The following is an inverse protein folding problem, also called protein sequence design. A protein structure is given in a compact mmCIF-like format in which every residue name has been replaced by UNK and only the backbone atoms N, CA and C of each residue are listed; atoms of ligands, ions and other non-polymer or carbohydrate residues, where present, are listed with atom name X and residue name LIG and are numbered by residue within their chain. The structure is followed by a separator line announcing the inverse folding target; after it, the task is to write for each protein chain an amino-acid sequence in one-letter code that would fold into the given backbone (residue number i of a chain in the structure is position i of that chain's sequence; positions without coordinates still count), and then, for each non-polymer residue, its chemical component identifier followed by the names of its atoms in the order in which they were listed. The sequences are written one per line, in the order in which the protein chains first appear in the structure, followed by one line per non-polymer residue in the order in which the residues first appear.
data_IF_179052067222
#
_entry.id   IF_179052067222
#
_cell.length_a   1.000
_cell.length_b   1.000
_cell.length_c   1.000
_cell.angle_alpha   90.00
_cell.angle_beta   90.00
_cell.angle_gamma   90.00
#
_symmetry.space_group_name_H-M   'P 1'
#
loop_
_entity.id
_entity.type
_entity.pdbx_description
1 polymer ?
#
# COMPACT_ATOMS: atom_id res chain seq x y z
N UNK A 1 -21.16 33.69 -21.18
CA UNK A 1 -21.10 32.40 -19.96
C UNK A 1 -20.06 31.09 -20.16
N UNK A 2 -19.18 31.13 -19.04
CA UNK A 2 -18.43 29.74 -19.19
C UNK A 2 -19.75 28.63 -18.34
N UNK A 3 -19.51 27.57 -18.32
CA UNK A 3 -20.04 26.45 -18.54
C UNK A 3 -18.96 25.71 -17.74
N UNK A 4 -18.93 25.56 -16.24
CA UNK A 4 -17.78 24.96 -15.51
C UNK A 4 -18.59 23.43 -15.84
N UNK A 5 -17.68 22.62 -15.92
CA UNK A 5 -18.13 20.66 -16.27
C UNK A 5 -18.32 20.54 -14.78
N UNK A 6 -19.39 19.43 -14.66
CA UNK A 6 -19.56 19.55 -13.22
C UNK A 6 -18.94 18.41 -12.39
N UNK A 7 -18.24 18.63 -11.37
CA UNK A 7 -17.00 17.83 -10.56
C UNK A 7 -17.34 16.40 -10.31
N UNK A 8 -16.82 15.51 -10.83
CA UNK A 8 -17.34 13.94 -10.79
C UNK A 8 -17.99 13.62 -9.26
N UNK A 9 -18.59 12.65 -9.31
CA UNK A 9 -19.32 12.90 -8.40
C UNK A 9 -18.01 12.13 -6.58
N UNK A 10 -17.58 11.60 -7.12
CA UNK A 10 -16.14 11.15 -6.50
C UNK A 10 -15.60 12.38 -5.23
N UNK A 11 -15.60 13.20 -5.84
CA UNK A 11 -15.26 14.65 -5.43
C UNK A 11 -16.03 15.00 -4.61
N UNK A 12 -17.27 15.08 -4.46
CA UNK A 12 -18.29 15.41 -4.13
C UNK A 12 -19.33 14.83 -2.93
N UNK A 13 -19.35 13.83 -3.00
CA UNK A 13 -19.81 12.66 -2.10
C UNK A 13 -18.71 12.45 -0.93
N UNK A 14 -19.21 12.90 0.34
CA UNK A 14 -18.71 12.68 1.75
C UNK A 14 -18.36 10.98 1.87
N UNK A 15 -16.89 10.74 1.73
CA UNK A 15 -16.11 9.60 2.17
C UNK A 15 -15.09 9.18 3.18
N UNK A 16 -15.22 8.33 3.96
CA UNK A 16 -13.92 8.09 4.89
C UNK A 16 -12.78 8.70 4.36
N UNK A 17 -11.97 9.41 5.45
CA UNK A 17 -10.65 9.54 4.04
C UNK A 17 -10.03 8.71 3.95
N UNK A 18 -9.03 8.89 2.55
CA UNK A 18 -8.36 8.09 2.01
C UNK A 18 -9.54 6.41 1.38
N UNK A 19 -10.70 6.27 1.63
CA UNK A 19 -11.40 5.85 0.93
C UNK A 19 -11.35 5.97 -1.09
N UNK A 20 -11.18 6.71 -1.46
CA UNK A 20 -10.92 7.48 -2.48
C UNK A 20 -9.75 8.02 -2.68
N UNK A 21 -8.30 7.05 -3.74
CA UNK A 21 -7.24 7.97 -2.92
C UNK A 21 -6.14 8.17 -4.62
N UNK A 22 -5.79 9.26 -4.75
CA UNK A 22 -4.88 9.20 -5.94
C UNK A 22 -4.13 9.20 -5.57
N UNK A 23 -3.21 8.64 -6.57
CA UNK A 23 -1.20 7.75 -6.37
C UNK A 23 -0.36 8.67 -7.34
N UNK A 24 0.00 9.01 -6.85
CA UNK A 24 1.43 10.13 -8.04
C UNK A 24 2.59 9.57 -7.70
N UNK A 25 4.09 9.85 -8.75
CA UNK A 25 5.18 9.75 -8.14
C UNK A 25 5.90 11.47 -8.30
N UNK A 26 6.49 11.50 -7.13
CA UNK A 26 7.43 12.89 -7.33
C UNK A 26 8.72 12.64 -7.29
N UNK A 27 9.57 13.39 -8.14
CA UNK A 27 10.37 13.19 -8.88
C UNK A 27 11.26 13.14 -8.14
N UNK A 28 12.73 12.73 -8.29
CA UNK A 28 14.16 12.63 -7.63
C UNK A 28 14.53 13.62 -6.86
N UNK A 29 14.44 12.96 -5.53
CA UNK A 29 14.94 13.63 -3.98
C UNK A 29 16.55 13.00 -3.81
N UNK A 30 17.04 13.92 -3.99
CA UNK A 30 19.12 13.53 -3.25
C UNK A 30 18.36 12.99 -1.66
N UNK A 31 18.87 11.69 -1.51
CA UNK A 31 18.55 11.23 -0.18
C UNK A 31 20.77 11.48 0.45
N UNK A 32 20.34 11.43 1.76
CA UNK A 32 21.55 11.18 2.19
C UNK A 32 22.05 9.75 2.75
N UNK A 33 22.44 9.08 2.12
CA UNK A 33 22.78 7.59 2.02
C UNK A 33 24.33 7.27 2.36
N UNK A 34 24.24 6.39 2.91
CA UNK A 34 25.75 5.69 3.29
C UNK A 34 26.98 5.84 1.71
N UNK A 35 26.34 5.90 1.00
CA UNK A 35 26.66 5.84 -0.79
C UNK A 35 27.30 7.55 -1.16
N UNK A 36 27.37 8.18 -1.84
CA UNK A 36 27.17 9.25 -2.52
C UNK A 36 26.39 8.90 -3.68
N UNK A 37 25.29 10.09 -3.55
CA UNK A 37 24.10 10.04 -4.18
C UNK A 37 23.39 9.34 -4.13
N UNK A 38 22.61 8.98 -3.53
CA UNK A 38 21.16 7.90 -3.86
C UNK A 38 20.16 8.66 -3.98
N UNK A 39 19.50 8.49 -5.05
CA UNK A 39 18.09 9.24 -5.99
C UNK A 39 17.28 8.44 -4.88
N UNK A 40 16.23 9.31 -4.65
CA UNK A 40 14.68 8.37 -4.43
C UNK A 40 13.56 8.89 -5.26
N UNK A 41 12.45 8.53 -4.56
CA UNK A 41 11.48 8.84 -5.35
C UNK A 41 10.26 9.43 -4.18
N UNK A 42 8.88 9.95 -4.28
CA UNK A 42 8.07 9.83 -3.18
C UNK A 42 6.91 9.91 -3.43
N UNK A 43 5.94 8.43 -3.46
CA UNK A 43 5.15 7.84 -3.58
C UNK A 43 3.64 8.91 -2.95
N UNK A 44 3.14 9.72 -3.61
CA UNK A 44 1.87 10.55 -2.64
C UNK A 44 0.72 10.21 -2.92
N UNK A 45 -0.03 9.85 -2.02
CA UNK A 45 -1.36 9.72 -1.58
C UNK A 45 -2.19 10.30 -1.19
N UNK A 46 -3.28 10.95 -1.99
CA UNK A 46 -4.15 11.67 -1.67
C UNK A 46 -4.98 11.56 -1.86
N UNK A 47 -5.94 11.80 -0.89
CA UNK A 47 -7.50 11.41 -0.31
C UNK A 47 -7.94 12.81 -1.13
N UNK A 48 -8.83 12.19 -2.00
CA UNK A 48 -10.00 12.93 -2.59
C UNK A 48 -11.21 13.42 -1.93
N UNK A 49 -11.56 13.07 -1.02
CA UNK A 49 -12.38 13.82 -0.13
C UNK A 49 -11.94 14.96 0.91
N UNK A 50 -11.05 14.70 1.46
CA UNK A 50 -10.65 15.55 2.22
C UNK A 50 -9.18 16.46 1.68
N UNK A 51 -8.47 15.97 0.66
CA UNK A 51 -7.21 16.54 0.12
C UNK A 51 -6.29 16.12 1.11
N UNK A 52 -6.40 15.64 2.28
CA UNK A 52 -4.89 15.40 2.55
C UNK A 52 -4.22 14.17 2.13
N UNK A 53 -3.08 14.78 2.02
CA UNK A 53 -1.87 13.86 1.21
C UNK A 53 -0.92 12.80 2.47
N UNK A 54 -1.08 12.08 2.02
CA UNK A 54 0.35 10.96 3.02
C UNK A 54 1.38 10.57 2.16
N UNK A 55 2.31 10.30 2.50
CA UNK A 55 3.56 10.84 1.50
C UNK A 55 4.79 9.40 1.86
N UNK A 56 5.20 8.41 1.06
CA UNK A 56 6.38 7.62 1.09
C UNK A 56 7.02 8.22 0.07
N UNK A 57 8.32 7.89 1.54
CA UNK A 57 10.04 7.50 0.15
C UNK A 57 9.54 6.14 -0.30
N UNK A 58 10.58 6.14 -1.72
CA UNK A 58 10.31 4.83 -2.61
C UNK A 58 11.92 5.16 -2.98
N UNK A 59 12.89 3.93 -3.04
CA UNK A 59 14.15 3.53 -3.34
C UNK A 59 14.18 3.98 -4.84
N UNK A 60 13.43 3.75 -5.82
CA UNK A 60 13.33 3.57 -6.89
C UNK A 60 11.98 3.63 -7.27
N UNK A 61 11.75 3.69 -9.19
CA UNK A 61 10.10 3.18 -9.51
C UNK A 61 9.77 1.51 -9.54
N UNK A 62 10.55 0.81 -9.52
CA UNK A 62 9.79 -0.37 -9.41
C UNK A 62 8.37 -0.82 -8.79
N UNK A 63 8.21 -1.59 -9.43
CA UNK A 63 7.04 -2.23 -8.75
C UNK A 63 6.83 -2.90 -7.18
N UNK A 64 7.97 -3.88 -7.09
CA UNK A 64 8.08 -4.12 -5.74
C UNK A 64 8.15 -2.98 -4.80
N UNK A 65 8.92 -1.82 -4.78
CA UNK A 65 9.54 -0.65 -3.92
C UNK A 65 7.72 0.27 -3.65
N UNK A 66 7.12 0.06 -5.28
CA UNK A 66 6.09 0.69 -4.77
C UNK A 66 5.13 -0.07 -4.05
N UNK A 67 5.04 -0.99 -4.61
CA UNK A 67 3.67 -2.18 -3.44
C UNK A 67 4.02 -2.35 -1.59
N UNK A 68 5.94 -1.82 -1.19
CA UNK A 68 5.51 -1.97 -0.05
C UNK A 68 5.76 -0.33 0.48
N UNK A 69 5.48 0.44 -0.55
CA UNK A 69 5.16 1.78 -0.02
C UNK A 69 3.55 1.99 -0.15
N UNK A 70 2.64 1.28 -0.88
CA UNK A 70 1.36 0.79 -0.80
C UNK A 70 0.69 -0.17 0.43
N UNK A 71 1.87 -0.91 1.03
CA UNK A 71 1.70 -1.79 1.69
C UNK A 71 1.52 -0.78 3.58
N UNK A 72 2.73 0.14 3.17
CA UNK A 72 2.43 0.93 4.60
C UNK A 72 1.72 1.77 4.74
N UNK A 73 1.50 2.31 3.52
CA UNK A 73 0.07 3.31 3.55
C UNK A 73 -1.06 2.99 3.79
N UNK A 74 -1.37 1.41 3.47
CA UNK A 74 -2.40 0.56 3.64
C UNK A 74 -2.45 0.34 5.27
N UNK A 75 -1.33 0.39 5.91
CA UNK A 75 -1.26 -0.02 7.03
C UNK A 75 -1.31 0.56 8.13
N UNK A 76 -1.20 2.54 8.00
CA UNK A 76 -1.39 2.99 8.37
C UNK A 76 -3.00 3.91 8.21
N UNK A 77 -3.45 3.76 7.19
CA UNK A 77 -4.54 4.89 6.60
C UNK A 77 -5.98 4.01 6.13
N UNK A 78 -5.59 2.51 6.37
CA UNK A 78 -6.66 1.60 5.76
C UNK A 78 -6.63 1.44 4.35
N UNK A 79 -7.15 0.25 3.95
CA UNK A 79 -7.54 -0.21 2.31
C UNK A 79 -8.32 1.07 2.22
N UNK A 80 -7.79 1.40 0.68
CA UNK A 80 -8.45 2.28 -0.05
C UNK A 80 -9.77 1.53 -0.93
N UNK A 81 -10.84 1.85 -0.67
CA UNK A 81 -11.74 1.37 -1.94
C UNK A 81 -11.43 1.71 -3.52
N UNK A 82 -10.74 2.83 -4.18
CA UNK A 82 -10.80 3.15 -5.54
C UNK A 82 -9.30 3.74 -5.09
N UNK A 83 -8.17 3.57 -6.34
CA UNK A 83 -7.30 3.78 -6.27
C UNK A 83 -7.09 4.66 -7.73
N UNK A 84 -7.19 5.83 -7.73
CA UNK A 84 -6.34 6.49 -8.79
C UNK A 84 -5.07 6.44 -9.43
N UNK A 85 -4.32 6.39 -10.84
CA UNK A 85 -3.06 6.25 -10.80
C UNK A 85 -2.82 6.87 -12.50
N UNK A 86 -1.56 7.73 -12.53
CA UNK A 86 -1.28 7.82 -13.99
C UNK A 86 -1.40 6.78 -14.73
N UNK A 87 -0.93 6.95 -16.11
CA UNK A 87 -0.44 5.79 -16.72
C UNK A 87 1.08 4.74 -16.23
N UNK A 88 1.83 4.83 -15.69
CA UNK A 88 3.35 5.04 -15.22
C UNK A 88 3.20 3.28 -15.13
N UNK A 89 3.81 2.30 -15.70
CA UNK A 89 3.75 1.58 -16.06
C UNK A 89 4.55 0.62 -14.76
N UNK A 90 5.05 1.16 -13.75
CA UNK A 90 4.72 0.77 -12.53
C UNK A 90 3.40 0.56 -11.81
N UNK A 91 2.81 1.26 -11.98
CA UNK A 91 1.29 1.24 -11.79
C UNK A 91 0.36 -0.04 -12.16
N UNK A 92 0.69 0.01 -13.42
CA UNK A 92 -0.04 -1.18 -14.43
C UNK A 92 0.90 -2.49 -14.00
N UNK A 93 2.24 -2.98 -13.84
CA UNK A 93 2.39 -3.93 -12.84
C UNK A 93 1.68 -4.11 -11.63
N UNK A 94 1.82 -3.22 -10.65
CA UNK A 94 1.56 -3.50 -9.43
C UNK A 94 0.00 -3.73 -9.39
N UNK A 95 -1.13 -2.91 -10.46
CA UNK A 95 -2.49 -3.53 -10.56
C UNK A 95 -2.22 -4.92 -10.86
N UNK A 96 -1.76 -5.18 -11.56
CA UNK A 96 -1.91 -6.93 -12.33
C UNK A 96 -1.60 -7.76 -11.02
N UNK A 97 -0.31 -7.63 -9.87
CA UNK A 97 -0.02 -8.31 -9.35
C UNK A 97 -1.26 -8.22 -8.34
N UNK A 98 -1.46 -7.09 -7.58
CA UNK A 98 -2.65 -7.12 -6.64
C UNK A 98 -3.69 -8.01 -7.39
N UNK A 99 -4.67 -7.95 -8.61
CA UNK A 99 -5.47 -8.58 -9.12
C UNK A 99 -5.21 -10.51 -8.77
N UNK A 100 -3.97 -10.69 -8.90
CA UNK A 100 -3.23 -11.89 -9.30
C UNK A 100 -3.95 -12.00 -7.61
N UNK A 101 -3.20 -11.25 -6.77
CA UNK A 101 -3.44 -11.79 -5.27
C UNK A 101 -4.85 -12.01 -4.36
N UNK A 102 -5.83 -10.82 -5.29
CA UNK A 102 -7.10 -11.06 -5.14
C UNK A 102 -7.41 -12.21 -5.51
N UNK A 103 -7.01 -12.54 -6.77
CA UNK A 103 -8.00 -13.75 -7.19
C UNK A 103 -7.83 -15.25 -6.10
N UNK A 104 -5.92 -14.98 -5.99
CA UNK A 104 -5.44 -16.28 -5.16
C UNK A 104 -6.55 -16.23 -3.87
N UNK A 105 -6.51 -15.04 -3.15
CA UNK A 105 -6.92 -14.78 -1.59
C UNK A 105 -8.76 -15.09 -1.50
N UNK A 106 -9.09 -14.55 -2.79
CA UNK A 106 -10.41 -14.96 -2.82
C UNK A 106 -10.69 -16.80 -3.45
N UNK A 107 -9.71 -17.37 -3.76
CA UNK A 107 -10.16 -18.90 -3.88
C UNK A 107 -10.49 -19.40 -2.82
N UNK A 108 -11.62 -20.25 -2.83
CA UNK A 108 -12.11 -20.79 -1.98
C UNK A 108 -11.20 -22.31 -1.03
N UNK A 109 -10.41 -22.32 -2.09
CA UNK A 109 -9.30 -23.06 -1.77
C UNK A 109 -8.33 -22.81 -0.68
N UNK A 110 -8.06 -21.66 -0.86
CA UNK A 110 -7.04 -20.70 -0.47
C UNK A 110 -7.59 -20.60 1.20
N UNK A 111 -9.15 -19.83 0.92
CA UNK A 111 -9.78 -19.63 2.53
C UNK A 111 -9.78 -20.89 3.27
N UNK A 112 -10.04 -21.87 2.31
CA UNK A 112 -10.33 -23.50 3.49
C UNK A 112 -9.04 -23.31 3.90
N UNK A 113 -7.83 -23.61 3.22
CA UNK A 113 -6.76 -24.16 3.63
C UNK A 113 -5.91 -23.33 5.06
N UNK A 114 -6.06 -21.82 5.16
CA UNK A 114 -5.90 -21.28 6.25
C UNK A 114 -6.43 -20.95 7.29
N UNK A 115 -8.26 -21.52 7.00
CA UNK A 115 -9.14 -21.65 7.86
C UNK A 115 -8.81 -22.99 8.94
N UNK A 116 -8.48 -24.00 7.85
CA UNK A 116 -8.22 -25.20 8.81
C UNK A 116 -6.54 -24.85 9.58
N UNK A 117 -5.62 -24.58 8.98
CA UNK A 117 -4.06 -24.34 9.21
C UNK A 117 -4.14 -23.78 10.00
N UNK A 118 -4.47 -22.43 10.04
CA UNK A 118 -3.76 -21.79 10.84
C UNK A 118 -2.34 -21.35 10.94
N UNK A 119 -2.03 -20.43 11.83
CA UNK A 119 -0.53 -19.99 12.13
C UNK A 119 -0.26 -20.73 13.69
N UNK A 120 0.41 -21.41 13.99
CA UNK A 120 0.90 -21.86 14.83
C UNK A 120 2.09 -20.61 15.56
N UNK A 121 2.37 -20.17 16.66
CA UNK A 121 3.22 -19.38 16.72
C UNK A 121 3.99 -19.69 17.95
N UNK A 122 4.84 -20.94 18.36
CA UNK A 122 5.27 -21.17 19.40
C UNK A 122 6.01 -19.81 19.97
N UNK A 123 6.09 -19.90 21.14
CA UNK A 123 6.96 -18.85 21.54
C UNK A 123 8.47 -19.22 22.67
N UNK A 124 8.36 -20.70 22.50
CA UNK A 124 10.19 -21.35 22.48
C UNK A 124 10.17 -22.38 21.43
N UNK A 125 11.27 -22.09 21.15
CA UNK A 125 12.06 -22.70 19.61
C UNK A 125 12.92 -24.43 20.43
N UNK A 126 13.35 -24.14 21.78
CA UNK A 126 14.09 -24.75 22.61
C UNK A 126 13.67 -25.01 24.02
N UNK A 127 13.22 -26.23 24.17
CA UNK A 127 12.96 -26.40 25.37
C UNK A 127 14.13 -26.17 26.63
N UNK A 128 14.04 -25.16 27.02
CA UNK A 128 14.71 -24.58 28.04
C UNK A 128 13.98 -25.26 29.31
N UNK A 129 14.32 -26.04 30.04
CA UNK A 129 13.85 -26.66 31.06
C UNK A 129 14.09 -25.46 32.28
N UNK A 130 12.96 -25.04 32.63
CA UNK A 130 12.90 -24.11 34.05
C UNK A 130 13.20 -25.15 35.02
N UNK A 131 14.65 -25.52 34.82
CA UNK A 131 15.16 -26.21 36.56
C UNK A 131 15.52 -25.06 37.06
N UNK A 132 15.07 -24.96 38.94
CA UNK A 132 15.09 -23.22 40.02
C UNK A 132 14.55 -23.75 40.46
N UNK A 133 14.05 -24.26 41.48
CA UNK A 133 13.46 -23.98 42.52
C UNK A 133 14.36 -22.77 43.47
N UNK A 134 13.42 -22.00 44.12
CA UNK A 134 13.50 -20.79 45.23
C UNK A 134 12.13 -21.16 46.04
#
# INVERSE_FOLDING_TARGET
MQIEAPLPSERVVPSAPFTITGIDFAGPVNIRCLKPRDTAYIALFTCATTRALHIELVSDLTTDKFLLALQRFVGRRGLPNTIYTDNATTFHAANKELILLWQTLSSAKTQRYYAQNGITWPHAWLGGEAGGSA
#
